data_IF_104138168621
#
_entry.id   IF_104138168621
#
_cell.length_a   1.000
_cell.length_b   1.000
_cell.length_c   1.000
_cell.angle_alpha   90.00
_cell.angle_beta   90.00
_cell.angle_gamma   90.00
#
_symmetry.space_group_name_H-M   'P 1'
#
loop_
_entity.id
_entity.type
_entity.pdbx_description
1 polymer ?
#
# COMPACT_ATOMS: atom_id res chain seq x y z
N UNK A 1 -18.56 57.27 29.41
CA UNK A 1 -19.51 57.91 29.55
C UNK A 1 -20.87 57.32 28.33
N UNK A 2 -21.72 56.59 28.77
CA UNK A 2 -22.95 56.76 27.42
C UNK A 2 -24.23 57.40 27.90
N UNK A 3 -24.82 58.04 26.65
CA UNK A 3 -25.93 58.52 26.97
C UNK A 3 -26.67 59.17 25.57
N UNK A 4 -26.89 58.68 24.82
CA UNK A 4 -28.42 59.45 24.78
C UNK A 4 -30.12 58.47 24.48
N UNK A 5 -30.89 58.95 25.17
CA UNK A 5 -32.49 58.31 25.13
C UNK A 5 -33.27 59.03 23.84
N UNK A 6 -34.32 58.94 23.13
CA UNK A 6 -35.75 58.98 23.09
C UNK A 6 -36.65 58.10 22.20
N UNK A 7 -37.76 57.21 22.53
CA UNK A 7 -39.03 57.66 22.77
C UNK A 7 -39.81 57.31 21.95
N UNK A 8 -40.59 56.21 21.31
CA UNK A 8 -41.89 56.07 21.88
C UNK A 8 -42.92 56.66 21.27
N UNK A 9 -43.64 55.70 20.74
CA UNK A 9 -45.64 56.10 20.70
C UNK A 9 -45.94 56.76 19.12
N UNK A 10 -46.91 56.15 18.52
CA UNK A 10 -47.96 55.81 18.05
C UNK A 10 -48.65 56.66 18.00
N UNK A 11 -49.83 56.29 16.66
CA UNK A 11 -51.66 56.41 16.74
C UNK A 11 -51.98 56.36 15.71
N UNK A 12 -52.78 55.40 15.27
CA UNK A 12 -54.10 55.01 14.85
C UNK A 12 -55.16 56.50 14.59
N UNK A 13 -55.84 56.22 13.71
CA UNK A 13 -56.44 56.58 12.81
C UNK A 13 -57.54 55.38 12.67
N UNK A 14 -58.89 55.63 13.19
CA UNK A 14 -60.16 54.34 12.80
C UNK A 14 -61.11 55.47 13.12
N UNK A 15 -62.17 54.87 12.01
CA UNK A 15 -63.65 54.72 12.29
C UNK A 15 -64.14 54.66 11.13
N UNK A 16 -65.05 53.19 10.99
CA UNK A 16 -66.86 53.03 11.02
C UNK A 16 -67.43 53.35 10.34
N UNK A 17 -68.33 52.57 9.71
CA UNK A 17 -69.38 51.96 10.73
C UNK A 17 -70.21 51.22 8.87
N UNK A 18 -70.71 49.96 9.28
CA UNK A 18 -71.83 49.10 8.65
C UNK A 18 -72.72 49.27 8.00
N UNK A 19 -73.44 48.24 7.27
CA UNK A 19 -74.32 47.01 7.98
C UNK A 19 -74.41 45.75 6.96
N UNK A 20 -74.26 44.81 7.25
CA UNK A 20 -75.26 43.63 7.09
C UNK A 20 -75.43 43.36 5.68
N UNK A 21 -75.24 41.89 4.56
CA UNK A 21 -76.11 40.81 5.85
C UNK A 21 -76.01 40.27 4.45
N UNK A 22 -76.08 38.57 4.23
CA UNK A 22 -76.53 37.07 4.01
C UNK A 22 -76.78 37.36 2.77
N UNK A 23 -76.54 36.08 1.92
CA UNK A 23 -76.84 34.75 1.02
C UNK A 23 -76.41 34.58 -0.65
N UNK A 24 -76.08 33.27 -0.92
CA UNK A 24 -76.19 32.50 -2.06
C UNK A 24 -74.77 32.56 -2.91
N UNK A 25 -74.14 31.78 -2.52
CA UNK A 25 -74.04 30.76 -3.64
C UNK A 25 -74.12 30.35 -4.56
N UNK A 26 -73.06 30.69 -5.45
CA UNK A 26 -73.50 30.01 -6.45
C UNK A 26 -71.97 29.26 -6.98
N UNK A 27 -71.94 27.87 -6.91
CA UNK A 27 -70.82 26.77 -7.04
C UNK A 27 -70.49 27.58 -8.90
N UNK A 28 -69.11 27.93 -8.78
CA UNK A 28 -68.72 27.71 -10.20
C UNK A 28 -67.09 26.91 -9.94
N UNK A 29 -66.89 25.60 -9.99
CA UNK A 29 -65.71 25.25 -9.53
C UNK A 29 -64.80 25.36 -11.21
N UNK A 30 -63.75 25.65 -11.30
CA UNK A 30 -62.89 25.77 -12.41
C UNK A 30 -62.64 24.21 -12.41
N UNK A 31 -62.73 23.11 -13.58
CA UNK A 31 -62.26 22.02 -13.54
C UNK A 31 -61.08 21.89 -12.73
N UNK A 32 -61.27 20.75 -12.09
CA UNK A 32 -59.80 20.63 -11.28
C UNK A 32 -58.39 19.96 -12.52
N UNK A 33 -57.47 20.40 -12.86
CA UNK A 33 -56.78 19.72 -13.91
C UNK A 33 -55.91 18.88 -12.40
N UNK A 34 -56.47 17.48 -12.29
CA UNK A 34 -55.69 16.60 -12.61
C UNK A 34 -54.49 16.28 -12.99
N UNK A 35 -53.31 17.08 -11.82
CA UNK A 35 -51.85 17.26 -12.52
C UNK A 35 -51.76 15.63 -12.03
N UNK A 36 -51.92 14.51 -13.48
CA UNK A 36 -51.16 13.35 -13.36
C UNK A 36 -50.01 13.27 -13.21
N UNK A 37 -49.12 13.32 -12.26
CA UNK A 37 -47.79 13.52 -12.13
C UNK A 37 -47.30 11.37 -12.04
N UNK A 38 -47.39 11.20 -13.28
CA UNK A 38 -46.88 10.15 -13.18
C UNK A 38 -46.01 9.13 -12.46
N UNK A 39 -46.11 8.68 -11.43
CA UNK A 39 -45.18 8.15 -10.56
C UNK A 39 -45.08 6.68 -11.04
N UNK A 40 -45.28 6.27 -12.12
CA UNK A 40 -45.28 5.22 -12.97
C UNK A 40 -43.80 5.18 -13.71
N UNK A 41 -43.33 6.18 -14.11
CA UNK A 41 -42.26 6.22 -15.14
C UNK A 41 -40.98 6.10 -14.92
N UNK A 42 -40.38 6.00 -13.35
CA UNK A 42 -39.09 5.75 -13.05
C UNK A 42 -38.52 4.34 -12.49
N UNK A 43 -39.80 3.29 -12.77
CA UNK A 43 -39.55 1.76 -12.34
C UNK A 43 -39.76 1.57 -14.10
N UNK A 44 -40.52 1.49 -14.34
CA UNK A 44 -40.07 1.44 -16.29
C UNK A 44 -39.58 1.63 -17.15
N UNK A 45 -38.15 2.75 -16.84
CA UNK A 45 -37.43 3.40 -17.23
C UNK A 45 -36.00 2.29 -17.46
N UNK A 46 -35.98 1.76 -15.85
CA UNK A 46 -34.48 1.56 -15.53
C UNK A 46 -34.72 -0.28 -14.59
N UNK A 47 -35.66 -0.96 -15.22
CA UNK A 47 -35.77 -2.69 -15.33
C UNK A 47 -35.09 -3.31 -15.00
N UNK A 48 -33.79 -3.31 -14.95
CA UNK A 48 -32.45 -4.16 -14.81
C UNK A 48 -31.94 -3.78 -13.37
N UNK A 49 -31.54 -4.25 -12.47
CA UNK A 49 -31.02 -4.00 -11.05
C UNK A 49 -29.49 -4.86 -11.08
N UNK A 50 -28.47 -4.04 -11.20
CA UNK A 50 -27.00 -4.64 -10.55
C UNK A 50 -27.13 -4.24 -9.07
N UNK A 51 -27.04 -5.73 -8.23
CA UNK A 51 -26.98 -5.48 -6.75
C UNK A 51 -25.20 -5.34 -6.42
N UNK A 52 -25.27 -4.58 -5.49
CA UNK A 52 -23.58 -4.00 -4.80
C UNK A 52 -22.71 -5.61 -4.45
N UNK A 53 -23.52 -6.62 -4.07
CA UNK A 53 -22.89 -7.98 -3.88
C UNK A 53 -22.40 -8.56 -5.42
N UNK A 54 -23.49 -8.48 -6.53
CA UNK A 54 -22.73 -9.08 -8.06
C UNK A 54 -21.57 -8.00 -8.26
N UNK A 55 -21.87 -6.86 -8.28
CA UNK A 55 -20.71 -5.94 -8.36
C UNK A 55 -19.09 -6.40 -7.76
N UNK A 56 -19.61 -6.53 -6.28
CA UNK A 56 -18.22 -6.91 -6.00
C UNK A 56 -17.73 -8.03 -6.20
N UNK A 57 -18.93 -9.41 -6.39
CA UNK A 57 -18.38 -10.69 -6.65
C UNK A 57 -17.39 -10.90 -8.14
N UNK A 58 -17.53 -9.62 -8.80
CA UNK A 58 -16.93 -9.20 -9.99
C UNK A 58 -16.27 -8.69 -10.12
N UNK A 59 -15.38 -7.99 -9.11
CA UNK A 59 -14.29 -7.32 -8.50
C UNK A 59 -13.02 -8.27 -8.08
N UNK A 60 -14.11 -9.22 -7.03
CA UNK A 60 -13.09 -10.34 -6.70
C UNK A 60 -13.12 -11.39 -7.56
N UNK A 61 -13.32 -11.64 -8.35
CA UNK A 61 -13.28 -12.49 -9.44
C UNK A 61 -11.86 -12.11 -9.99
N UNK A 62 -11.86 -10.54 -10.58
CA UNK A 62 -11.02 -9.86 -11.55
C UNK A 62 -9.66 -9.96 -10.28
N UNK A 63 -9.60 -9.67 -9.39
CA UNK A 63 -8.56 -9.84 -8.44
C UNK A 63 -7.95 -11.11 -8.26
N UNK A 64 -8.62 -12.38 -8.26
CA UNK A 64 -8.16 -13.95 -8.13
C UNK A 64 -7.50 -13.72 -9.56
N UNK A 65 -7.90 -13.46 -10.67
CA UNK A 65 -7.59 -13.63 -11.85
C UNK A 65 -6.24 -12.79 -12.29
N UNK A 66 -5.82 -11.77 -11.82
CA UNK A 66 -4.76 -10.50 -11.35
C UNK A 66 -3.63 -11.88 -10.75
N UNK A 67 -4.59 -12.26 -9.45
CA UNK A 67 -3.16 -12.83 -8.75
C UNK A 67 -2.68 -13.84 -9.53
N UNK A 68 -3.21 -15.41 -10.22
CA UNK A 68 -3.06 -15.81 -11.02
C UNK A 68 -2.37 -15.83 -11.98
N UNK A 69 -2.59 -14.43 -12.42
CA UNK A 69 -1.78 -13.85 -13.72
C UNK A 69 -0.15 -13.30 -13.18
N UNK A 70 -0.16 -12.76 -12.30
CA UNK A 70 0.91 -12.65 -11.41
C UNK A 70 1.76 -13.62 -11.24
N UNK A 71 1.53 -14.57 -11.40
CA UNK A 71 1.89 -16.07 -10.48
C UNK A 71 1.77 -16.16 -9.09
N UNK A 72 0.98 -15.86 -8.45
CA UNK A 72 0.71 -15.29 -7.24
C UNK A 72 0.04 -16.82 -6.60
N UNK A 73 0.98 -17.79 -5.73
CA UNK A 73 0.48 -18.67 -4.91
C UNK A 73 0.17 -19.07 -4.07
N UNK A 74 0.85 -18.38 -3.03
CA UNK A 74 0.84 -17.82 -1.58
C UNK A 74 -0.77 -17.81 -1.32
N UNK A 75 -1.28 -18.34 -0.20
CA UNK A 75 -2.17 -18.08 0.53
C UNK A 75 -2.50 -17.22 0.75
N UNK A 76 -3.85 -16.10 0.25
CA UNK A 76 -4.01 -14.96 0.15
C UNK A 76 -5.94 -14.64 0.98
N UNK A 77 -5.66 -13.84 1.55
CA UNK A 77 -7.51 -13.48 1.54
C UNK A 77 -7.96 -12.04 0.96
N UNK A 78 -8.87 -12.20 0.49
CA UNK A 78 -9.63 -10.86 -0.15
C UNK A 78 -10.70 -10.34 0.77
N UNK A 79 -10.55 -8.87 1.15
CA UNK A 79 -11.46 -8.63 2.04
C UNK A 79 -11.91 -7.44 1.31
N UNK A 80 -13.56 -7.48 1.18
CA UNK A 80 -13.78 -6.34 0.42
C UNK A 80 -14.22 -5.27 1.66
N UNK A 81 -13.73 -3.87 1.56
CA UNK A 81 -13.91 -2.62 2.33
C UNK A 81 -14.65 -1.48 2.16
N UNK A 82 -14.93 -1.76 0.86
CA UNK A 82 -15.83 -0.48 0.47
C UNK A 82 -17.04 -1.36 -0.58
N UNK A 83 -17.81 -2.09 -0.63
CA UNK A 83 -19.03 -2.36 -1.56
C UNK A 83 -19.69 -0.66 -2.48
N UNK A 84 -19.69 -1.19 -3.71
CA UNK A 84 -20.31 -0.07 -4.73
C UNK A 84 -21.55 0.11 -4.39
N UNK A 85 -22.13 1.17 -4.66
CA UNK A 85 -23.78 1.30 -4.59
C UNK A 85 -24.38 0.35 -5.48
N UNK A 86 -25.75 -0.14 -5.08
CA UNK A 86 -26.85 -0.65 -6.36
C UNK A 86 -26.55 0.35 -7.64
N UNK A 87 -26.38 -0.72 -8.39
CA UNK A 87 -26.88 0.15 -10.05
C UNK A 87 -28.31 -0.46 -10.62
N UNK A 88 -29.22 0.58 -10.77
CA UNK A 88 -30.35 0.73 -11.90
C UNK A 88 -30.11 0.70 -12.98
N UNK A 89 -30.17 -0.03 -13.95
CA UNK A 89 -29.65 -0.09 -15.45
C UNK A 89 -30.82 0.03 -16.38
N UNK A 90 -31.19 0.99 -17.58
CA UNK A 90 -32.37 0.46 -18.88
C UNK A 90 -32.31 -0.84 -19.44
N UNK A 91 -33.35 -1.11 -19.77
CA UNK A 91 -33.51 -1.93 -20.36
C UNK A 91 -32.35 -2.28 -21.79
N UNK A 92 -31.65 -3.27 -21.67
CA UNK A 92 -30.55 -3.87 -22.93
C UNK A 92 -29.70 -4.79 -22.38
N UNK A 93 -29.19 -4.22 -23.41
CA UNK A 93 -28.11 -5.95 -23.40
C UNK A 93 -26.88 -5.47 -22.38
N UNK A 94 -26.47 -5.74 -21.15
CA UNK A 94 -25.62 -5.45 -20.21
C UNK A 94 -23.99 -6.01 -20.72
N UNK A 95 -23.28 -5.42 -20.32
CA UNK A 95 -21.16 -5.95 -20.30
C UNK A 95 -21.32 -5.33 -19.09
N UNK A 96 -20.36 -5.86 -18.50
CA UNK A 96 -19.59 -5.23 -17.75
C UNK A 96 -18.00 -5.56 -18.03
N UNK A 97 -17.01 -4.82 -17.43
CA UNK A 97 -15.60 -4.88 -17.34
C UNK A 97 -14.53 -4.67 -16.24
N UNK A 98 -14.51 -5.19 -15.82
CA UNK A 98 -13.11 -5.33 -13.81
C UNK A 98 -11.86 -5.24 -14.30
N UNK A 99 -11.52 -3.63 -13.69
CA UNK A 99 -9.82 -3.66 -14.71
C UNK A 99 -9.17 -3.23 -12.81
N UNK A 100 -8.08 -3.42 -12.38
CA UNK A 100 -7.34 -3.03 -11.36
C UNK A 100 -6.47 -2.00 -12.29
N UNK A 101 -6.37 -0.55 -11.31
CA UNK A 101 -5.71 0.44 -11.84
C UNK A 101 -4.06 0.19 -11.28
N UNK A 102 -2.95 -0.08 -12.27
CA UNK A 102 -1.71 0.13 -11.45
C UNK A 102 -1.34 -1.46 -11.18
N UNK A 103 -0.53 -1.39 -10.27
CA UNK A 103 0.14 -2.53 -10.19
C UNK A 103 -0.51 -3.04 -8.71
N UNK A 104 -0.42 -4.45 -8.67
CA UNK A 104 -1.15 -5.01 -7.60
C UNK A 104 -0.09 -4.75 -6.35
N UNK A 105 -0.92 -4.32 -5.23
CA UNK A 105 -0.31 -4.18 -3.97
C UNK A 105 -0.82 -4.92 -2.87
N UNK A 106 0.25 -5.43 -2.55
CA UNK A 106 0.08 -6.55 -0.62
C UNK A 106 -0.22 -5.46 0.54
N UNK A 107 -1.27 -6.15 1.21
CA UNK A 107 -1.54 -5.40 2.72
C UNK A 107 -2.05 -3.99 2.26
N UNK A 108 -2.27 -3.51 1.65
CA UNK A 108 -3.25 -2.42 1.56
C UNK A 108 -4.18 -2.70 0.77
N UNK A 109 -5.29 -1.23 0.34
CA UNK A 109 -6.81 -1.40 -0.22
C UNK A 109 -6.23 -1.16 -1.54
N UNK A 110 -7.17 -2.18 -2.53
CA UNK A 110 -6.81 -1.87 -3.95
C UNK A 110 -8.06 -1.68 -4.56
N UNK A 111 -8.02 -0.67 -4.87
CA UNK A 111 -9.20 -0.18 -6.22
C UNK A 111 -9.17 -1.01 -7.45
N UNK A 112 -10.61 -1.37 -7.43
CA UNK A 112 -11.26 -2.28 -8.83
C UNK A 112 -12.14 -1.27 -9.61
N UNK A 113 -12.15 -0.75 -10.40
CA UNK A 113 -12.66 -0.02 -11.60
C UNK A 113 -13.83 -1.20 -12.04
N UNK A 114 -14.95 -1.13 -12.17
CA UNK A 114 -15.59 -2.00 -12.86
C UNK A 114 -16.92 -0.67 -13.82
N UNK A 115 -16.44 -0.85 -14.95
CA UNK A 115 -17.46 -0.12 -16.26
C UNK A 115 -18.18 -1.22 -16.49
N UNK A 116 -19.64 -0.44 -16.79
CA UNK A 116 -21.07 -1.30 -16.81
C UNK A 116 -21.19 -0.59 -18.69
N UNK A 117 -21.34 -1.16 -18.87
CA UNK A 117 -22.37 -0.72 -20.68
C UNK A 117 -23.33 -1.31 -20.83
N UNK A 118 -24.47 -0.40 -21.75
CA UNK A 118 -25.71 -0.94 -21.97
C UNK A 118 -25.66 -0.55 -23.15
N UNK A 119 -26.17 -1.41 -24.29
CA UNK A 119 -26.02 -1.94 -25.93
C UNK A 119 -24.88 -0.60 -26.38
N UNK A 120 -23.69 -1.56 -25.33
CA UNK A 120 -22.10 -0.97 -26.03
C UNK A 120 -21.78 0.19 -25.63
N UNK A 121 -22.17 1.32 -24.95
CA UNK A 121 -22.47 2.24 -24.57
C UNK A 121 -21.78 2.25 -23.04
N UNK A 122 -20.71 2.98 -22.55
CA UNK A 122 -20.79 3.04 -21.43
C UNK A 122 -21.54 4.10 -20.27
N UNK A 123 -22.38 3.32 -20.06
CA UNK A 123 -23.50 3.61 -18.89
C UNK A 123 -22.89 4.65 -17.36
N UNK A 124 -21.97 3.62 -16.77
CA UNK A 124 -21.70 4.22 -15.07
C UNK A 124 -20.36 3.21 -14.92
N UNK A 125 -19.60 4.17 -13.90
CA UNK A 125 -18.45 3.37 -13.66
C UNK A 125 -19.06 3.14 -11.90
N UNK A 126 -18.45 2.14 -11.95
CA UNK A 126 -18.32 1.73 -9.63
C UNK A 126 -17.07 1.10 -9.32
N UNK A 127 -16.77 1.82 -8.28
CA UNK A 127 -15.43 1.15 -7.72
C UNK A 127 -15.74 0.58 -6.71
N UNK A 128 -15.15 -0.60 -6.64
CA UNK A 128 -15.14 -1.82 -4.97
C UNK A 128 -13.66 -1.90 -4.62
N UNK A 129 -13.52 -1.23 -3.05
CA UNK A 129 -12.09 -1.41 -2.65
C UNK A 129 -11.61 -2.86 -1.88
N UNK A 130 -10.51 -3.39 -2.18
CA UNK A 130 -10.89 -4.60 -1.43
C UNK A 130 -9.46 -4.55 -1.32
N UNK A 131 -8.97 -5.04 0.37
CA UNK A 131 -7.88 -5.22 1.14
C UNK A 131 -7.52 -6.96 0.48
N UNK A 132 -6.00 -6.69 0.08
CA UNK A 132 -5.48 -7.75 -0.69
C UNK A 132 -4.48 -8.46 0.74
N UNK A 133 -4.59 -9.39 1.28
CA UNK A 133 -3.70 -10.03 2.06
C UNK A 133 -3.19 -11.13 1.90
N UNK A 134 -1.98 -10.72 1.69
CA UNK A 134 -0.96 -12.34 1.27
C UNK A 134 -0.05 -12.97 2.31
N UNK A 135 -0.06 -14.08 2.21
CA UNK A 135 0.49 -14.53 4.01
C UNK A 135 2.02 -15.55 2.88
N UNK A 136 3.00 -15.12 3.69
CA UNK A 136 3.99 -16.26 3.38
C UNK A 136 4.64 -16.44 5.01
N UNK A 137 5.26 -17.59 4.69
CA UNK A 137 6.05 -18.26 6.10
C UNK A 137 7.75 -17.71 6.17
N UNK A 138 7.79 -16.68 7.01
CA UNK A 138 9.09 -16.08 6.91
C UNK A 138 9.71 -15.88 8.04
N UNK A 139 11.19 -15.95 8.23
CA UNK A 139 11.94 -15.59 9.18
C UNK A 139 11.32 -14.53 10.20
N UNK A 140 11.21 -14.23 11.62
CA UNK A 140 10.96 -13.67 12.81
C UNK A 140 11.97 -14.18 13.91
N UNK A 141 12.51 -12.70 14.23
CA UNK A 141 12.91 -12.81 15.82
C UNK A 141 12.15 -13.08 16.58
N UNK A 142 12.65 -14.24 17.40
CA UNK A 142 12.69 -15.02 18.06
C UNK A 142 12.98 -14.08 19.90
N UNK A 143 13.63 -13.25 19.58
CA UNK A 143 14.26 -12.73 20.52
C UNK A 143 14.79 -11.05 20.20
N UNK A 144 15.32 -9.99 21.16
CA UNK A 144 15.72 -9.44 20.42
C UNK A 144 16.98 -9.51 20.11
N UNK A 145 17.65 -8.92 19.01
CA UNK A 145 18.25 -9.20 18.18
C UNK A 145 19.48 -7.40 18.29
N UNK A 146 20.70 -7.45 19.08
CA UNK A 146 21.48 -6.32 18.99
C UNK A 146 21.85 -5.63 17.48
N UNK A 147 22.10 -4.76 17.14
CA UNK A 147 23.19 -4.24 16.37
C UNK A 147 24.62 -4.72 16.31
N UNK A 148 25.13 -5.41 15.24
CA UNK A 148 26.07 -6.53 14.94
C UNK A 148 26.23 -7.76 15.70
N UNK A 149 25.36 -8.07 16.60
CA UNK A 149 24.96 -9.07 17.04
C UNK A 149 24.84 -10.93 16.27
N UNK A 150 25.54 -11.34 16.73
CA UNK A 150 25.52 -12.47 15.78
C UNK A 150 23.82 -13.21 15.76
N UNK A 151 23.75 -13.83 14.73
CA UNK A 151 22.29 -14.82 14.73
C UNK A 151 22.54 -15.89 15.24
N UNK A 152 22.04 -16.70 16.35
CA UNK A 152 22.29 -18.00 16.40
C UNK A 152 21.37 -19.01 16.13
N UNK A 153 21.10 -20.14 15.93
CA UNK A 153 20.10 -20.90 15.11
C UNK A 153 18.44 -20.55 16.04
N UNK A 154 18.54 -20.70 17.25
CA UNK A 154 17.07 -20.69 18.02
C UNK A 154 17.06 -18.46 18.17
N UNK A 155 17.64 -18.08 17.90
CA UNK A 155 17.22 -16.34 17.73
C UNK A 155 16.52 -16.33 17.07
N UNK A 156 15.54 -17.35 15.55
CA UNK A 156 14.87 -17.18 14.51
C UNK A 156 14.10 -18.26 14.79
N UNK A 157 12.83 -17.56 13.90
CA UNK A 157 11.96 -18.98 14.10
C UNK A 157 11.24 -18.41 12.79
N UNK A 158 9.79 -19.59 12.08
CA UNK A 158 9.18 -19.53 10.90
C UNK A 158 7.83 -19.33 11.47
N UNK A 159 7.61 -18.18 11.17
CA UNK A 159 6.13 -18.08 11.38
C UNK A 159 5.58 -17.15 10.03
N UNK A 160 4.17 -18.03 10.05
CA UNK A 160 2.99 -17.35 8.74
C UNK A 160 2.86 -15.88 8.86
N UNK A 161 3.33 -14.90 8.24
CA UNK A 161 2.64 -13.44 8.14
C UNK A 161 2.06 -12.67 7.34
N UNK A 162 1.73 -11.53 7.48
CA UNK A 162 1.23 -11.14 6.01
C UNK A 162 2.79 -10.09 5.75
N UNK A 163 2.48 -10.34 4.42
CA UNK A 163 3.39 -10.21 3.83
C UNK A 163 3.15 -8.70 2.93
N UNK A 164 3.75 -7.66 3.18
CA UNK A 164 3.82 -6.06 2.61
C UNK A 164 4.69 -5.93 1.37
N UNK A 165 4.03 -5.37 -0.10
CA UNK A 165 4.49 -5.24 -1.02
C UNK A 165 5.74 -4.22 -0.84
N UNK A 166 6.05 -4.20 0.14
CA UNK A 166 7.17 -3.07 0.26
C UNK A 166 8.75 -3.31 -0.11
N UNK A 167 10.01 -1.93 -0.02
CA UNK A 167 11.24 -2.14 -0.59
C UNK A 167 12.21 -3.32 0.20
N UNK A 168 11.37 -4.05 1.71
CA UNK A 168 12.12 -5.00 1.96
C UNK A 168 12.07 -6.29 1.52
N UNK A 169 12.62 -7.38 0.98
CA UNK A 169 12.55 -8.72 0.88
C UNK A 169 12.47 -9.14 2.07
N UNK A 170 11.14 -10.11 3.16
CA UNK A 170 11.63 -10.80 3.69
C UNK A 170 12.17 -11.80 3.28
N UNK A 171 12.80 -12.38 4.28
CA UNK A 171 13.86 -13.46 4.72
C UNK A 171 13.08 -15.12 4.82
N UNK A 172 13.00 -15.71 4.29
CA UNK A 172 11.94 -17.36 4.27
C UNK A 172 13.10 -18.49 4.60
N UNK A 173 14.41 -18.67 4.60
CA UNK A 173 15.52 -19.58 4.37
C UNK A 173 16.48 -18.99 5.57
N UNK A 174 16.81 -20.18 6.65
CA UNK A 174 17.49 -19.98 7.78
C UNK A 174 19.03 -19.37 7.12
N UNK A 175 19.27 -20.57 6.21
CA UNK A 175 20.50 -19.60 4.96
C UNK A 175 21.13 -18.16 5.10
N UNK A 176 19.82 -17.73 4.65
CA UNK A 176 19.81 -16.08 3.75
C UNK A 176 20.60 -15.90 5.33
N UNK A 177 20.51 -16.34 7.20
CA UNK A 177 20.73 -15.42 8.12
C UNK A 177 21.94 -15.48 8.33
N UNK A 178 22.42 -16.69 7.92
CA UNK A 178 23.86 -17.79 8.05
C UNK A 178 25.21 -16.80 7.99
N UNK A 179 25.84 -16.46 8.98
CA UNK A 179 27.29 -15.42 8.59
C UNK A 179 27.22 -14.45 8.84
N UNK A 180 25.68 -13.69 8.91
CA UNK A 180 25.48 -11.93 8.68
C UNK A 180 24.70 -11.73 10.47
N UNK A 181 25.02 -10.46 10.06
CA UNK A 181 24.30 -9.87 11.60
C UNK A 181 23.56 -8.10 11.46
N UNK A 182 22.99 -7.87 12.40
CA UNK A 182 21.83 -6.87 11.72
C UNK A 182 22.73 -5.47 12.02
N UNK A 183 21.66 -4.48 11.04
CA UNK A 183 22.57 -3.51 10.83
C UNK A 183 21.58 -2.42 11.49
N UNK A 184 20.67 -3.10 12.38
CA UNK A 184 19.77 -2.22 13.25
C UNK A 184 19.42 -3.22 14.64
N UNK A 185 18.65 -2.46 15.91
CA UNK A 185 17.82 -3.64 16.84
C UNK A 185 16.42 -4.03 15.97
N UNK A 186 16.28 -5.37 16.29
CA UNK A 186 15.79 -5.92 15.65
C UNK A 186 14.73 -6.81 16.99
N UNK A 187 13.33 -5.70 17.07
CA UNK A 187 12.89 -6.53 18.50
C UNK A 187 12.02 -8.17 17.94
N UNK A 188 11.94 -8.81 18.89
CA UNK A 188 11.15 -9.92 19.32
C UNK A 188 10.00 -9.90 18.48
N UNK A 189 9.73 -10.74 18.00
CA UNK A 189 8.17 -11.03 17.31
C UNK A 189 8.43 -9.70 15.68
N UNK A 190 9.44 -9.25 15.45
CA UNK A 190 9.88 -8.38 14.32
C UNK A 190 9.78 -9.70 13.05
N UNK A 191 9.18 -9.53 11.84
CA UNK A 191 9.33 -10.50 10.55
C UNK A 191 11.17 -9.93 10.31
N UNK A 192 11.74 -10.37 10.07
CA UNK A 192 13.36 -10.31 9.17
C UNK A 192 13.41 -9.99 7.92
N UNK A 193 14.20 -8.90 7.58
CA UNK A 193 14.13 -8.48 5.66
C UNK A 193 15.54 -8.56 5.63
N UNK A 194 15.82 -8.71 4.78
CA UNK A 194 16.59 -8.66 3.87
C UNK A 194 18.05 -7.32 3.79
N UNK A 195 17.24 -6.18 3.87
CA UNK A 195 18.26 -5.04 4.03
C UNK A 195 18.25 -4.65 5.84
N UNK A 196 17.52 -5.39 6.58
CA UNK A 196 18.09 -5.35 8.14
C UNK A 196 19.45 -6.07 8.54
N UNK A 197 19.83 -7.00 8.03
CA UNK A 197 21.10 -7.80 7.87
C UNK A 197 22.56 -7.28 6.98
N UNK A 198 23.42 -7.56 7.13
CA UNK A 198 24.68 -7.72 6.76
C UNK A 198 25.96 -8.10 7.16
N UNK A 199 27.16 -8.24 6.30
CA UNK A 199 27.84 -8.94 6.75
C UNK A 199 28.58 -8.53 7.55
N UNK A 200 29.68 -9.56 8.49
CA UNK A 200 29.99 -9.25 10.23
C UNK A 200 31.58 -8.13 9.76
N UNK A 201 31.81 -7.71 10.57
CA UNK A 201 33.49 -7.01 10.04
C UNK A 201 34.11 -7.82 10.57
N UNK A 202 35.19 -8.33 9.32
CA UNK A 202 35.98 -9.67 9.60
C UNK A 202 37.61 -9.06 9.92
N UNK A 203 37.64 -7.78 9.14
CA UNK A 203 38.80 -7.24 9.65
C UNK A 203 38.99 -5.76 9.68
N UNK A 204 39.83 -6.04 10.96
CA UNK A 204 39.53 -4.48 11.77
C UNK A 204 40.68 -3.54 11.58
N UNK A 205 40.83 -2.58 11.39
CA UNK A 205 41.30 -1.46 11.60
C UNK A 205 42.97 -1.87 11.98
N UNK A 206 44.23 -1.64 11.85
CA UNK A 206 45.27 -1.56 11.74
C UNK A 206 45.65 -3.28 11.82
N UNK A 207 44.92 -4.43 11.64
CA UNK A 207 45.19 -5.64 11.02
C UNK A 207 46.15 -5.69 9.74
N UNK A 208 47.08 -6.59 10.43
CA UNK A 208 48.05 -7.63 9.09
C UNK A 208 46.72 -7.92 8.18
N UNK A 209 47.18 -7.97 7.17
CA UNK A 209 45.95 -8.71 5.61
C UNK A 209 47.08 -8.50 4.21
N UNK A 210 47.01 -10.10 3.63
CA UNK A 210 47.44 -10.39 2.56
C UNK A 210 46.70 -9.52 1.60
N UNK A 211 47.46 -8.53 0.55
CA UNK A 211 46.74 -7.95 -0.40
C UNK A 211 47.13 -8.89 -1.81
N UNK A 212 46.04 -9.07 -2.31
CA UNK A 212 46.48 -10.41 -3.94
C UNK A 212 45.67 -9.22 -4.54
N UNK A 213 47.01 -9.21 -6.01
CA UNK A 213 46.69 -8.28 -6.88
C UNK A 213 46.67 -9.47 -8.68
N UNK A 214 45.79 -8.88 -9.31
CA UNK A 214 45.92 -9.79 -10.89
C UNK A 214 46.29 -8.84 -11.76
N UNK A 215 47.82 -9.12 -12.14
CA UNK A 215 48.55 -7.95 -13.07
C UNK A 215 48.82 -9.08 -14.74
N UNK A 216 48.49 -8.71 -15.43
CA UNK A 216 48.01 -9.27 -16.33
C UNK A 216 48.86 -10.97 -16.37
N UNK A 217 47.66 -11.89 -15.83
CA UNK A 217 47.58 -13.06 -15.41
C UNK A 217 48.03 -13.63 -14.54
N UNK A 218 49.14 -12.44 -13.59
CA UNK A 218 49.87 -13.42 -12.70
C UNK A 218 49.46 -12.59 -11.43
N UNK A 219 49.19 -13.70 -10.55
CA UNK A 219 48.77 -13.58 -9.00
C UNK A 219 49.92 -13.23 -7.96
N UNK A 220 50.34 -11.42 -7.96
CA UNK A 220 51.31 -10.66 -7.11
C UNK A 220 50.74 -10.45 -5.28
N UNK A 221 51.00 -11.34 -4.80
CA UNK A 221 50.36 -11.21 -2.98
C UNK A 221 51.40 -10.24 -2.44
N UNK A 222 51.45 -9.49 -1.57
CA UNK A 222 51.82 -8.79 -0.62
C UNK A 222 51.42 -8.57 0.24
N UNK A 223 52.52 -8.14 1.65
CA UNK A 223 51.86 -7.79 3.06
C UNK A 223 51.26 -6.25 2.84
N UNK A 224 49.51 -6.41 3.99
CA UNK A 224 49.25 -4.82 3.99
C UNK A 224 49.04 -4.58 5.57
N UNK A 225 48.67 -3.52 5.80
CA UNK A 225 47.58 -3.15 7.01
C UNK A 225 46.35 -2.15 6.50
N UNK A 226 45.20 -2.79 7.59
CA UNK A 226 43.99 -2.54 7.04
C UNK A 226 44.01 -1.22 7.65
N UNK A 227 43.26 -0.17 7.00
CA UNK A 227 43.26 1.24 7.98
C UNK A 227 41.74 1.32 8.33
N UNK A 228 41.00 0.43 7.37
CA UNK A 228 39.45 1.03 7.75
C UNK A 228 39.00 -0.90 8.35
N UNK A 229 37.84 -1.00 9.11
CA UNK A 229 37.20 -1.95 9.29
C UNK A 229 36.43 -2.61 8.02
N UNK A 230 36.87 -3.87 7.70
CA UNK A 230 36.30 -4.50 6.06
C UNK A 230 35.47 -5.91 6.72
N UNK A 231 34.27 -5.68 5.94
CA UNK A 231 33.13 -6.63 5.97
C UNK A 231 33.73 -7.65 4.06
N UNK A 232 33.07 -8.45 4.43
CA UNK A 232 33.39 -9.42 3.03
C UNK A 232 32.91 -9.28 2.22
N UNK A 233 33.33 -8.77 0.65
CA UNK A 233 33.12 -8.01 -0.02
C UNK A 233 33.31 -6.30 -0.55
N UNK A 234 32.96 -5.90 0.61
CA UNK A 234 33.19 -4.65 0.78
C UNK A 234 34.42 -4.17 0.57
N UNK A 235 34.89 -2.57 -0.03
CA UNK A 235 35.67 -2.01 -0.28
C UNK A 235 36.24 -1.53 0.91
N UNK A 236 38.06 -1.41 1.19
CA UNK A 236 38.65 -0.73 2.33
C UNK A 236 39.56 -0.15 1.75
N UNK A 237 40.39 1.09 2.78
CA UNK A 237 41.83 1.33 2.42
C UNK A 237 42.63 0.28 2.92
N UNK A 238 43.99 0.20 2.52
CA UNK A 238 45.13 -0.21 3.29
C UNK A 238 46.48 -0.05 2.70
N UNK A 239 47.34 -0.02 3.34
CA UNK A 239 48.91 0.65 3.49
C UNK A 239 49.62 -0.69 2.79
N UNK A 240 50.08 -0.63 2.04
CA UNK A 240 51.34 -1.91 1.69
C UNK A 240 52.32 -1.61 2.36
N UNK A 241 52.92 -2.62 3.29
CA UNK A 241 53.65 -2.44 4.65
C UNK A 241 55.26 -2.64 3.83
N UNK A 242 55.37 -2.77 2.42
CA UNK A 242 56.50 -2.40 2.14
C UNK A 242 57.08 -1.00 1.85
N UNK A 243 56.02 -0.40 0.66
CA UNK A 243 56.41 0.58 -0.07
C UNK A 243 55.33 1.59 0.80
N UNK A 244 54.79 1.69 2.16
CA UNK A 244 53.97 2.61 2.06
C UNK A 244 52.45 2.96 1.64
N UNK A 245 52.57 2.57 0.15
CA UNK A 245 51.29 2.74 -0.86
C UNK A 245 50.05 2.73 0.15
N UNK A 246 49.24 3.99 0.01
CA UNK A 246 47.73 3.39 0.13
C UNK A 246 47.18 3.10 -1.06
N UNK A 247 46.71 2.08 -0.84
CA UNK A 247 45.51 1.29 -1.76
C UNK A 247 44.17 0.91 -1.39
N UNK A 248 43.51 0.88 -2.07
CA UNK A 248 42.05 0.13 -2.42
C UNK A 248 41.79 -1.02 -2.31
N UNK A 249 40.92 -1.73 -1.93
CA UNK A 249 40.59 -3.21 -2.30
C UNK A 249 39.16 -3.96 -1.64
N UNK A 250 39.23 -4.99 -2.79
CA UNK A 250 37.64 -5.59 -2.27
C UNK A 250 38.05 -6.36 -1.20
N UNK A 251 37.53 -6.96 -0.08
CA UNK A 251 37.84 -7.88 1.31
C UNK A 251 37.11 -8.65 0.86
N UNK A 252 37.95 -10.39 0.59
CA UNK A 252 37.75 -11.43 -0.29
C UNK A 252 37.41 -12.54 1.62
N UNK A 253 38.81 -12.26 2.61
CA UNK A 253 38.01 -13.19 3.90
C UNK A 253 38.70 -12.40 4.93
N UNK A 254 38.73 -12.95 6.10
CA UNK A 254 39.30 -12.35 7.38
C UNK A 254 40.59 -11.71 7.71
N UNK A 255 41.84 -11.89 6.16
CA UNK A 255 43.02 -11.86 6.21
C UNK A 255 43.40 -10.96 4.69
N UNK A 256 42.52 -11.23 4.18
CA UNK A 256 42.75 -11.04 2.41
C UNK A 256 42.15 -9.92 1.94
N UNK A 257 42.99 -9.16 1.02
CA UNK A 257 42.44 -8.15 0.02
C UNK A 257 42.98 -8.08 -0.87
N UNK A 258 41.75 -8.02 -1.98
CA UNK A 258 41.88 -7.79 -3.70
C UNK A 258 41.80 -6.67 -4.04
N UNK A 259 43.37 -6.38 -4.67
CA UNK A 259 43.49 -4.80 -5.04
C UNK A 259 42.72 -4.68 -6.36
N UNK A 260 41.86 -3.74 -6.65
CA UNK A 260 41.83 -3.50 -7.92
C UNK A 260 42.35 -2.18 -8.37
N UNK A 261 43.17 -2.43 -8.77
CA UNK A 261 44.32 -1.32 -8.84
C UNK A 261 45.11 -1.80 -10.31
N UNK A 262 44.93 -0.57 -11.22
CA UNK A 262 45.85 -0.62 -12.66
C UNK A 262 47.35 -0.24 -12.78
#
# INVERSE_FOLDING_TARGET
MKVKRSRIASLFTSWMLWIGFFCLSVCVSPPQAEAIYGGGQQAEAFPQLMSSQKLAGIARQQLELELYKVGEGRRHVLTLTVSPPDMRLPAGKIRYEAEIPGKLHYGNVQPVHIRVFVNEKLYRRAICYYRVQVFEKVLVAGMNLGLEQTIGANAVRLEEREVQGGTGRYLTKYEDIAGRVPIRYIHMGQPIEQNMLQNPVVINPNSPVKLIANINGVQVSADGIALQKGRIGGMIRVRNAHSNRLLQGRVIDANTVEITGR
#
